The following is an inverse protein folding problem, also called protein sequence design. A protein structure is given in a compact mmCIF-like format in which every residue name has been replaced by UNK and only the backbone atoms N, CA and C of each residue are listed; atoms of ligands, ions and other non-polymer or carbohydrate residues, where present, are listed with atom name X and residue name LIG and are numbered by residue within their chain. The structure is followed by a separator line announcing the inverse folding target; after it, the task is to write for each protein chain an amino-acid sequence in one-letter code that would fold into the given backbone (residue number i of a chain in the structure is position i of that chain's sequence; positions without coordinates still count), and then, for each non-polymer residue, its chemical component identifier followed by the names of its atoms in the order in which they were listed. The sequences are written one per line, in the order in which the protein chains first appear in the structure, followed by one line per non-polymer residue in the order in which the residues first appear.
data_IF_717591080370
#
_entry.id   IF_717591080370
#
_cell.length_a   1.000
_cell.length_b   1.000
_cell.length_c   1.000
_cell.angle_alpha   90.00
_cell.angle_beta   90.00
_cell.angle_gamma   90.00
#
_symmetry.space_group_name_H-M   'P 1'
#
loop_
_entity.id
_entity.type
_entity.pdbx_description
1 polymer ?
#
# COMPACT_ATOMS: atom_id res chain seq x y z
N UNK A 1 -33.52 83.33 46.77
CA UNK A 1 -34.11 82.18 46.21
C UNK A 1 -33.28 81.79 45.02
N UNK A 2 -31.98 80.16 45.04
CA UNK A 2 -31.04 79.97 44.19
C UNK A 2 -30.81 80.63 42.74
N UNK A 3 -29.57 80.86 42.37
CA UNK A 3 -29.05 80.12 41.07
C UNK A 3 -27.35 80.40 41.63
N UNK A 4 -26.88 79.04 41.81
CA UNK A 4 -26.46 77.98 40.53
C UNK A 4 -24.53 78.71 39.83
N UNK A 5 -24.26 77.09 40.86
CA UNK A 5 -22.46 77.37 40.33
C UNK A 5 -22.26 76.47 39.20
N UNK A 6 -22.04 76.69 38.17
CA UNK A 6 -21.43 75.80 36.91
C UNK A 6 -20.12 75.24 36.65
N UNK A 7 -20.28 74.03 37.06
CA UNK A 7 -18.78 73.71 37.09
C UNK A 7 -18.53 72.35 35.51
N UNK A 8 -17.45 73.05 34.78
CA UNK A 8 -17.31 72.29 33.83
C UNK A 8 -16.42 71.52 33.73
N UNK A 9 -16.75 70.13 33.42
CA UNK A 9 -16.41 68.78 32.89
C UNK A 9 -15.59 68.98 31.55
N UNK A 10 -14.58 68.89 31.58
CA UNK A 10 -13.21 68.47 30.51
C UNK A 10 -13.49 66.84 30.48
N UNK A 11 -14.53 66.33 29.35
CA UNK A 11 -13.99 65.03 28.86
C UNK A 11 -12.57 64.76 28.02
N UNK A 12 -11.54 64.17 28.51
CA UNK A 12 -9.89 63.35 27.59
C UNK A 12 -10.94 62.62 26.82
N UNK A 13 -10.92 62.64 25.60
CA UNK A 13 -11.27 61.57 24.64
C UNK A 13 -9.64 60.90 24.39
N UNK A 14 -9.60 59.43 24.32
CA UNK A 14 -8.45 58.67 24.41
C UNK A 14 -9.01 58.11 23.12
N UNK A 15 -7.84 58.46 22.48
CA UNK A 15 -8.18 57.88 20.64
C UNK A 15 -7.00 56.39 21.37
N UNK A 16 -7.74 55.31 20.66
CA UNK A 16 -7.03 54.19 20.60
C UNK A 16 -6.82 54.01 19.25
N UNK A 17 -5.79 54.38 18.42
CA UNK A 17 -5.55 53.94 17.24
C UNK A 17 -5.47 52.29 16.99
N UNK A 18 -6.39 51.66 16.67
CA UNK A 18 -5.86 50.12 16.29
C UNK A 18 -4.75 49.56 15.41
N UNK A 19 -3.81 49.66 15.90
CA UNK A 19 -2.90 49.07 14.68
C UNK A 19 -3.33 48.17 14.24
N UNK A 20 -3.12 47.70 12.71
CA UNK A 20 -3.97 46.55 12.13
C UNK A 20 -2.41 45.91 12.29
N UNK A 21 -1.94 44.68 13.01
CA UNK A 21 -1.27 43.61 12.75
C UNK A 21 -0.64 43.33 11.13
N UNK A 22 0.88 43.79 11.52
CA UNK A 22 1.63 43.58 9.83
C UNK A 22 1.31 41.74 9.37
N UNK A 23 1.20 41.84 7.98
CA UNK A 23 0.68 40.17 7.82
C UNK A 23 2.27 39.90 7.58
N UNK A 24 2.19 38.57 8.27
CA UNK A 24 3.67 37.51 8.60
C UNK A 24 4.34 38.17 6.93
N UNK A 25 5.69 37.60 6.93
CA UNK A 25 6.41 36.95 5.66
C UNK A 25 5.26 35.29 5.73
N UNK A 26 5.13 35.29 4.55
CA UNK A 26 4.99 34.24 3.65
C UNK A 26 5.23 32.71 4.15
N UNK A 27 4.19 32.19 4.94
CA UNK A 27 4.82 30.55 5.03
C UNK A 27 5.36 29.84 3.78
N UNK A 28 6.66 29.98 3.97
CA UNK A 28 7.34 28.69 3.11
C UNK A 28 6.30 27.21 3.22
N UNK A 29 5.50 27.37 1.95
CA UNK A 29 4.78 25.87 2.00
C UNK A 29 6.04 25.20 1.74
N UNK A 30 6.53 24.27 2.12
CA UNK A 30 7.31 23.36 2.38
C UNK A 30 6.63 22.52 0.97
N UNK A 31 7.76 21.69 -0.06
CA UNK A 31 6.93 20.77 -0.92
C UNK A 31 7.22 19.68 0.17
N UNK A 32 6.00 18.97 0.00
CA UNK A 32 5.59 17.71 0.70
C UNK A 32 6.34 16.77 -0.19
N UNK A 33 7.41 15.91 0.54
CA UNK A 33 8.54 14.91 -0.06
C UNK A 33 7.70 13.83 -0.71
N UNK A 34 8.23 13.97 -1.80
CA UNK A 34 7.74 12.61 -2.82
C UNK A 34 7.67 11.05 -2.01
N UNK A 35 6.76 10.65 -2.01
CA UNK A 35 6.83 9.07 -1.16
C UNK A 35 8.14 8.01 -1.72
N UNK A 36 8.69 7.57 -1.00
CA UNK A 36 9.41 6.62 -0.61
C UNK A 36 9.13 5.59 -2.18
N UNK A 37 10.23 4.76 -2.72
CA UNK A 37 9.98 3.74 -3.62
C UNK A 37 11.22 2.87 -3.05
N UNK A 38 10.56 1.65 -3.28
CA UNK A 38 11.18 0.51 -2.29
C UNK A 38 11.71 -0.66 -3.41
N UNK A 39 12.79 -0.61 -4.17
CA UNK A 39 12.58 -1.80 -4.79
C UNK A 39 13.49 -3.54 -4.69
N UNK A 40 13.64 -3.21 -3.12
CA UNK A 40 14.54 -4.06 -2.53
C UNK A 40 14.34 -4.05 -0.89
N UNK A 41 14.64 -4.97 -0.68
CA UNK A 41 14.76 -5.64 1.03
C UNK A 41 16.04 -4.64 1.65
N UNK A 42 15.69 -4.19 2.84
CA UNK A 42 16.84 -3.92 3.69
C UNK A 42 18.11 -4.96 4.41
N UNK A 43 16.77 -5.72 5.23
CA UNK A 43 17.03 -6.81 5.48
C UNK A 43 18.47 -8.54 4.86
N UNK A 44 19.19 -8.45 5.05
CA UNK A 44 20.61 -9.40 4.47
C UNK A 44 19.43 -11.13 4.72
N UNK A 45 19.96 -11.63 3.55
CA UNK A 45 19.37 -13.05 3.81
C UNK A 45 18.05 -12.98 3.67
N UNK A 46 17.00 -12.25 3.39
CA UNK A 46 15.67 -12.89 3.59
C UNK A 46 14.97 -12.59 1.90
N UNK A 47 13.55 -13.14 1.86
CA UNK A 47 13.43 -12.91 0.43
C UNK A 47 11.71 -12.46 0.95
N UNK A 48 11.18 -11.80 0.40
CA UNK A 48 9.90 -10.52 0.62
C UNK A 48 8.67 -11.44 -0.47
N UNK A 49 8.13 -12.67 -0.75
CA UNK A 49 7.20 -12.89 -1.82
C UNK A 49 5.85 -12.37 -1.94
N UNK A 50 6.05 -11.27 -3.38
CA UNK A 50 4.64 -10.36 -3.06
C UNK A 50 4.21 -11.31 -4.43
N UNK A 51 2.29 -10.96 -4.15
CA UNK A 51 1.60 -11.32 -5.07
C UNK A 51 0.67 -10.09 -6.00
N UNK A 52 0.30 -9.63 -6.97
CA UNK A 52 -0.38 -8.73 -7.13
C UNK A 52 -2.02 -9.34 -8.01
N UNK A 53 -2.52 -7.98 -8.11
CA UNK A 53 -3.91 -8.36 -9.32
C UNK A 53 -4.93 -9.13 -8.63
N UNK A 54 -5.27 -9.93 -7.13
CA UNK A 54 -5.85 -10.53 -6.39
C UNK A 54 -6.72 -9.24 -5.79
N UNK A 55 -7.35 -9.67 -4.44
CA UNK A 55 -7.66 -11.52 -4.23
C UNK A 55 -8.54 -12.13 -5.59
N UNK A 56 -8.27 -13.01 -5.95
CA UNK A 56 -8.85 -14.32 -7.17
C UNK A 56 -9.05 -15.61 -6.51
N UNK A 57 -9.24 -16.10 -7.46
CA UNK A 57 -9.74 -18.05 -6.83
C UNK A 57 -8.67 -18.61 -6.32
N UNK A 58 -6.77 -18.19 -6.55
CA UNK A 58 -6.00 -18.82 -6.32
C UNK A 58 -5.19 -18.45 -4.76
N UNK A 59 -5.95 -17.22 -4.42
CA UNK A 59 -5.31 -16.52 -3.04
C UNK A 59 -5.34 -17.54 -2.04
N UNK A 60 -6.95 -18.33 -1.52
CA UNK A 60 -6.59 -19.09 -0.27
C UNK A 60 -5.62 -20.75 -0.93
N UNK A 61 -5.52 -21.06 -1.75
CA UNK A 61 -3.64 -22.03 -2.41
C UNK A 61 -3.02 -21.77 -2.30
N UNK A 62 -2.30 -20.53 -2.39
CA UNK A 62 -1.13 -19.98 -2.15
C UNK A 62 -1.09 -19.76 -0.46
N UNK A 63 -2.36 -18.46 0.25
CA UNK A 63 -2.14 -18.74 1.76
C UNK A 63 -1.94 -20.06 2.39
N UNK A 64 -2.46 -20.83 2.07
CA UNK A 64 -2.72 -22.49 2.63
C UNK A 64 -0.88 -22.87 2.40
N UNK A 65 -0.41 -22.67 1.24
CA UNK A 65 1.21 -23.52 1.12
C UNK A 65 2.26 -22.54 1.75
N UNK A 66 1.92 -21.36 1.52
CA UNK A 66 3.03 -20.57 2.55
C UNK A 66 2.75 -20.71 4.20
N UNK A 67 1.53 -20.98 4.70
CA UNK A 67 1.01 -20.68 6.05
C UNK A 67 1.83 -22.51 6.89
N UNK A 68 1.56 -23.84 5.69
CA UNK A 68 1.52 -24.86 6.02
C UNK A 68 3.60 -25.02 5.88
N UNK A 69 4.47 -23.88 5.29
CA UNK A 69 5.64 -23.71 5.04
C UNK A 69 6.19 -22.85 6.36
N UNK A 70 5.35 -22.46 7.01
CA UNK A 70 5.79 -21.32 8.37
C UNK A 70 6.44 -19.84 7.78
N UNK A 71 5.81 -19.65 6.95
CA UNK A 71 6.58 -18.43 6.27
C UNK A 71 5.08 -17.10 5.79
N UNK A 72 4.98 -16.26 5.32
CA UNK A 72 4.60 -15.00 5.33
C UNK A 72 5.01 -14.31 4.27
N UNK A 73 3.78 -13.88 3.25
CA UNK A 73 4.08 -13.41 2.15
C UNK A 73 2.96 -11.99 2.56
N UNK A 74 3.42 -11.36 1.07
CA UNK A 74 2.74 -9.82 0.83
C UNK A 74 1.57 -9.81 -0.01
N UNK A 75 -0.22 -9.51 -0.02
CA UNK A 75 -0.62 -9.63 -1.45
C UNK A 75 -0.86 -8.22 -1.44
N UNK A 76 -1.03 -7.59 -3.06
CA UNK A 76 -1.19 -5.95 -3.22
C UNK A 76 -2.32 -6.49 -4.01
N UNK A 77 -3.58 -6.23 -3.31
CA UNK A 77 -4.93 -6.35 -4.06
C UNK A 77 -5.40 -5.09 -4.70
N UNK A 78 -6.33 -5.32 -5.61
CA UNK A 78 -7.00 -4.84 -6.72
C UNK A 78 -8.62 -4.67 -5.58
N UNK A 79 -9.20 -3.55 -6.05
CA UNK A 79 -10.85 -3.56 -5.62
C UNK A 79 -11.63 -4.50 -6.40
N UNK A 80 -11.65 -3.56 -7.78
CA UNK A 80 -12.34 -4.03 -8.88
C UNK A 80 -11.42 -4.02 -10.48
N UNK A 81 -10.93 -5.78 -10.45
CA UNK A 81 -9.79 -6.14 -11.41
C UNK A 81 -10.81 -7.55 -11.98
N UNK A 82 -10.34 -8.79 -11.36
CA UNK A 82 -10.07 -10.08 -11.92
C UNK A 82 -11.62 -10.22 -10.98
N UNK A 83 -11.87 -10.02 -9.90
CA UNK A 83 -13.57 -10.20 -8.93
C UNK A 83 -13.77 -8.77 -8.39
N UNK A 84 -14.67 -8.42 -8.53
CA UNK A 84 -14.94 -7.96 -7.15
C UNK A 84 -14.43 -7.71 -5.97
N UNK A 85 -13.84 -6.72 -5.09
CA UNK A 85 -12.89 -7.24 -3.50
C UNK A 85 -14.32 -7.81 -2.92
N UNK A 86 -15.50 -7.09 -2.38
CA UNK A 86 -16.65 -7.28 -1.51
C UNK A 86 -17.42 -8.52 -1.78
N UNK A 87 -17.24 -9.19 -2.86
CA UNK A 87 -17.89 -10.58 -2.94
C UNK A 87 -17.23 -11.12 -2.18
N UNK A 88 -18.36 -12.50 -1.79
CA UNK A 88 -18.04 -12.51 -0.49
C UNK A 88 -17.06 -13.65 -0.24
N UNK A 89 -16.39 -14.39 -1.17
CA UNK A 89 -15.47 -15.16 -1.50
C UNK A 89 -14.34 -14.14 -1.17
N UNK A 90 -13.73 -13.25 -2.29
CA UNK A 90 -12.68 -12.24 -1.89
C UNK A 90 -12.82 -11.76 -0.18
N UNK A 91 -14.09 -11.52 0.32
CA UNK A 91 -13.80 -10.76 1.91
C UNK A 91 -13.16 -11.90 2.18
N UNK A 92 -14.30 -13.30 2.41
CA UNK A 92 -13.24 -14.01 2.91
C UNK A 92 -12.00 -14.82 3.09
N UNK A 93 -11.14 -14.67 1.71
CA UNK A 93 -10.06 -14.91 1.71
C UNK A 93 -9.19 -14.06 2.00
N UNK A 94 -9.22 -12.74 1.85
CA UNK A 94 -8.27 -11.41 2.53
C UNK A 94 -8.84 -11.70 3.67
N UNK A 95 -9.32 -11.76 4.55
CA UNK A 95 -9.46 -12.16 6.22
C UNK A 95 -8.81 -13.05 6.40
N UNK A 96 -8.89 -14.53 5.80
CA UNK A 96 -8.10 -15.53 6.19
C UNK A 96 -6.55 -14.85 5.83
N UNK A 97 -6.40 -14.12 4.96
CA UNK A 97 -4.86 -13.95 4.80
C UNK A 97 -4.28 -13.45 5.62
N UNK A 98 -4.83 -12.03 5.89
CA UNK A 98 -4.58 -11.33 6.99
C UNK A 98 -4.28 -12.03 8.35
N UNK A 99 -5.41 -12.60 8.78
CA UNK A 99 -5.60 -13.47 10.29
C UNK A 99 -4.20 -14.27 9.96
N UNK A 100 -4.07 -15.25 9.43
CA UNK A 100 -2.83 -15.44 9.00
C UNK A 100 -1.74 -15.08 9.37
N UNK A 101 -1.27 -13.61 9.32
CA UNK A 101 -0.33 -12.93 9.55
C UNK A 101 0.31 -12.19 8.28
N UNK A 102 -0.23 -12.85 6.86
CA UNK A 102 -0.03 -11.99 5.76
C UNK A 102 0.12 -10.56 5.51
N UNK A 103 0.82 -9.73 4.68
CA UNK A 103 1.01 -8.60 4.77
C UNK A 103 -0.28 -8.26 3.53
N UNK A 104 -0.89 -7.55 3.67
CA UNK A 104 -2.15 -6.73 2.69
C UNK A 104 -1.60 -5.28 2.30
N UNK A 105 -1.11 -5.43 1.25
CA UNK A 105 -1.08 -4.17 0.44
C UNK A 105 -1.94 -3.41 -0.88
N UNK A 106 -1.98 -2.05 -0.98
CA UNK A 106 -3.02 -1.54 -1.87
C UNK A 106 -2.52 -2.11 -3.46
N UNK A 107 -3.27 -2.51 -4.41
CA UNK A 107 -2.47 -2.30 -5.93
C UNK A 107 -3.66 -1.28 -7.05
N UNK A 108 -4.57 -0.43 -6.46
CA UNK A 108 -5.26 0.53 -6.92
C UNK A 108 -6.92 -0.05 -6.81
N UNK A 109 -7.98 0.65 -7.31
CA UNK A 109 -9.06 -0.11 -7.82
C UNK A 109 -9.36 -0.88 -8.54
N UNK A 110 -8.73 -0.19 -10.06
CA UNK A 110 -9.21 -0.94 -11.41
C UNK A 110 -7.81 -1.10 -11.71
N UNK A 111 -7.05 -1.09 -11.40
CA UNK A 111 -5.61 -1.46 -12.09
C UNK A 111 -5.04 -1.17 -13.67
N UNK A 112 -5.26 0.50 -13.25
CA UNK A 112 -5.00 1.59 -14.33
C UNK A 112 -3.57 1.83 -14.09
N UNK A 113 -2.87 2.16 -15.32
CA UNK A 113 -1.46 2.71 -15.52
C UNK A 113 -1.99 3.91 -14.88
N UNK A 114 -1.63 4.51 -13.76
CA UNK A 114 -1.54 5.64 -12.99
C UNK A 114 -0.41 6.63 -13.21
N UNK A 115 0.67 6.62 -13.88
CA UNK A 115 1.24 7.37 -14.94
C UNK A 115 0.41 8.38 -15.76
N UNK A 116 -0.33 7.59 -16.77
CA UNK A 116 -0.96 8.02 -17.92
C UNK A 116 -2.82 8.74 -17.09
N UNK A 117 -2.61 8.89 -15.37
CA UNK A 117 -4.19 9.15 -15.32
C UNK A 117 -3.91 10.77 -14.48
N UNK A 118 -5.17 11.19 -14.67
CA UNK A 118 -5.49 12.71 -13.86
C UNK A 118 -5.37 12.52 -12.77
N UNK A 119 -4.79 13.72 -11.95
CA UNK A 119 -4.67 14.01 -10.48
C UNK A 119 -5.80 12.81 -9.47
N UNK A 120 -7.04 13.82 -9.92
CA UNK A 120 -8.69 13.08 -9.50
C UNK A 120 -8.65 11.82 -9.90
N UNK A 121 -7.92 11.39 -10.83
CA UNK A 121 -8.20 9.75 -10.96
C UNK A 121 -7.56 8.68 -10.19
N UNK A 122 -5.83 9.24 -10.35
CA UNK A 122 -5.11 8.53 -9.56
C UNK A 122 -5.78 8.43 -8.45
N UNK A 123 -5.87 9.89 -7.32
CA UNK A 123 -6.84 9.82 -6.06
C UNK A 123 -7.91 8.83 -5.84
N UNK A 124 -9.30 8.47 -7.27
CA UNK A 124 -9.70 8.12 -7.19
C UNK A 124 -9.51 6.41 -6.69
N UNK A 125 -8.35 6.23 -7.82
CA UNK A 125 -7.97 4.62 -7.86
C UNK A 125 -7.64 4.14 -6.57
N UNK A 126 -6.93 4.94 -6.10
CA UNK A 126 -5.99 4.87 -4.54
C UNK A 126 -7.44 4.98 -3.33
N UNK A 127 -8.03 5.90 -3.11
CA UNK A 127 -9.07 6.06 -2.55
C UNK A 127 -10.13 4.37 -2.77
N UNK A 128 -10.57 4.79 -3.30
CA UNK A 128 -11.49 3.27 -3.39
C UNK A 128 -11.14 2.00 -2.69
N UNK A 129 -10.01 1.70 -3.57
CA UNK A 129 -9.04 0.05 -2.83
C UNK A 129 -9.23 0.02 -1.08
N UNK A 130 -8.23 1.75 -0.68
CA UNK A 130 -8.12 1.93 0.48
C UNK A 130 -9.34 1.84 1.43
N UNK A 131 -10.37 2.20 1.21
CA UNK A 131 -11.72 2.20 1.93
C UNK A 131 -12.40 0.91 1.98
N UNK A 132 -11.96 0.17 1.15
CA UNK A 132 -12.43 -1.45 0.40
C UNK A 132 -11.50 -2.13 1.96
N UNK A 133 -10.51 -1.66 1.85
CA UNK A 133 -9.58 -2.56 2.67
C UNK A 133 -9.91 -2.05 4.24
N UNK A 134 -10.17 -1.26 4.60
CA UNK A 134 -10.93 -0.45 5.91
C UNK A 134 -12.24 -1.28 6.12
N UNK A 135 -12.74 -1.35 5.43
CA UNK A 135 -14.54 -2.14 5.75
C UNK A 135 -13.71 -3.43 6.07
N UNK A 136 -13.37 -3.88 4.91
CA UNK A 136 -12.88 -5.26 5.20
C UNK A 136 -12.33 -5.91 6.11
N UNK A 137 -10.67 -5.12 6.61
CA UNK A 137 -9.82 -5.61 7.59
C UNK A 137 -9.54 -5.00 8.46
N UNK A 138 -10.58 -3.28 8.52
CA UNK A 138 -10.14 -2.70 9.73
C UNK A 138 -8.53 -1.97 9.20
N UNK A 139 -7.94 -2.08 8.04
CA UNK A 139 -6.83 -1.15 8.24
C UNK A 139 -6.48 -0.75 6.89
N UNK A 140 -5.49 0.23 7.11
CA UNK A 140 -4.89 1.58 6.25
C UNK A 140 -3.80 0.99 5.82
N UNK A 141 -3.37 0.73 4.83
CA UNK A 141 -1.84 -0.09 4.55
C UNK A 141 -0.67 1.01 3.93
N UNK A 142 0.43 0.87 4.65
CA UNK A 142 1.74 1.84 4.05
C UNK A 142 2.31 1.48 3.07
N UNK A 143 2.13 0.56 2.31
CA UNK A 143 2.29 -0.12 0.88
C UNK A 143 1.44 0.26 -0.16
N UNK A 144 1.54 0.45 -1.00
CA UNK A 144 1.37 0.19 -2.62
C UNK A 144 2.40 -0.05 -3.59
N UNK A 145 1.61 -1.03 -4.43
CA UNK A 145 2.55 -0.95 -5.79
C UNK A 145 1.75 -0.09 -6.89
N UNK A 146 2.20 0.44 -7.83
CA UNK A 146 1.89 1.03 -9.06
C UNK A 146 1.51 -0.09 -10.18
N UNK A 147 0.14 -0.19 -10.62
CA UNK A 147 -0.29 -1.06 -11.57
C UNK A 147 1.36 -0.92 -12.44
N UNK A 148 1.40 -2.14 -13.63
CA UNK A 148 2.66 -2.33 -14.44
C UNK A 148 4.14 -1.44 -13.81
N UNK A 149 4.17 -1.33 -12.63
CA UNK A 149 5.47 -0.48 -11.99
C UNK A 149 5.61 0.89 -12.43
N UNK A 150 4.52 0.92 -12.86
CA UNK A 150 4.60 2.81 -13.74
C UNK A 150 4.16 3.41 -12.79
N UNK A 151 5.26 4.34 -12.56
CA UNK A 151 5.00 5.91 -11.58
C UNK A 151 5.69 7.04 -12.16
N UNK A 152 5.38 8.08 -11.94
CA UNK A 152 5.71 9.40 -12.11
C UNK A 152 5.63 10.31 -10.60
N UNK A 153 5.96 12.06 -10.39
CA UNK A 153 6.26 12.80 -9.63
C UNK A 153 4.53 12.43 -9.11
N UNK A 154 3.46 12.80 -9.65
CA UNK A 154 2.22 12.82 -9.66
C UNK A 154 1.62 11.74 -8.78
N UNK A 155 1.90 10.45 -8.99
CA UNK A 155 1.75 9.39 -8.32
C UNK A 155 2.70 9.38 -7.15
N UNK A 156 3.67 9.51 -6.82
CA UNK A 156 4.64 9.82 -5.80
C UNK A 156 4.05 10.90 -4.90
N UNK A 157 3.68 11.75 -5.52
CA UNK A 157 2.82 12.94 -4.20
C UNK A 157 1.30 12.59 -4.18
N UNK A 158 0.59 11.43 -4.80
CA UNK A 158 -0.57 11.25 -4.31
C UNK A 158 -0.63 10.26 -2.86
N UNK A 159 0.68 9.00 -3.11
CA UNK A 159 0.93 8.34 -2.23
C UNK A 159 1.36 9.06 -1.30
N UNK A 160 2.48 10.11 -1.52
CA UNK A 160 3.14 10.96 0.15
C UNK A 160 1.82 11.07 0.87
N UNK A 161 0.55 11.49 0.32
CA UNK A 161 -0.36 12.54 1.17
C UNK A 161 -1.18 11.75 1.86
N UNK A 162 -1.11 9.99 1.24
CA UNK A 162 -1.61 9.22 2.28
C UNK A 162 -0.33 8.59 2.91
N UNK A 163 0.49 9.07 3.06
CA UNK A 163 1.48 8.77 3.94
C UNK A 163 2.06 6.73 3.30
N UNK A 164 2.05 6.96 2.43
CA UNK A 164 2.22 5.00 1.53
C UNK A 164 3.71 5.29 1.09
N UNK A 165 4.25 4.36 0.90
CA UNK A 165 5.16 3.76 0.30
C UNK A 165 5.29 3.01 -0.90
N UNK A 166 6.15 3.46 -2.28
CA UNK A 166 5.63 3.11 -3.27
C UNK A 166 6.36 1.22 -3.15
N UNK A 167 6.50 0.04 -3.46
CA UNK A 167 6.71 -1.09 -3.36
C UNK A 167 6.78 -1.61 -5.20
N UNK A 168 8.19 -1.79 -5.64
CA UNK A 168 8.70 -2.34 -6.83
C UNK A 168 9.33 -3.77 -6.72
N UNK A 169 9.66 -4.47 -7.64
CA UNK A 169 10.50 -5.57 -7.09
C UNK A 169 12.12 -5.33 -7.71
N UNK A 170 13.22 -6.45 -7.50
CA UNK A 170 14.06 -6.50 -7.70
C UNK A 170 14.11 -7.97 -8.93
N UNK A 171 13.28 -8.67 -9.17
CA UNK A 171 13.28 -10.04 -9.70
C UNK A 171 11.78 -10.07 -10.22
N UNK A 172 11.41 -9.89 -11.57
CA UNK A 172 10.33 -10.79 -12.03
C UNK A 172 9.70 -12.13 -12.56
N UNK A 173 9.07 -13.05 -12.00
CA UNK A 173 8.82 -14.28 -12.33
C UNK A 173 8.35 -14.59 -13.55
N UNK A 174 7.82 -13.29 -14.56
CA UNK A 174 7.21 -13.58 -15.34
C UNK A 174 6.42 -13.95 -15.73
N UNK A 175 5.47 -14.32 -14.94
CA UNK A 175 4.18 -15.34 -14.84
C UNK A 175 2.82 -15.28 -15.68
N UNK A 176 2.87 -13.29 -15.21
CA UNK A 176 1.90 -12.78 -16.39
C UNK A 176 2.44 -11.91 -17.48
N UNK A 177 3.60 -12.65 -17.71
CA UNK A 177 4.35 -12.03 -19.11
C UNK A 177 4.01 -13.18 -20.19
N UNK A 178 3.72 -14.25 -19.95
CA UNK A 178 3.34 -15.43 -20.52
C UNK A 178 4.22 -16.49 -20.79
N UNK A 179 5.03 -16.23 -19.26
CA UNK A 179 6.38 -17.69 -19.29
C UNK A 179 5.31 -18.88 -18.82
N UNK A 180 6.43 -19.59 -19.31
CA UNK A 180 5.47 -21.21 -18.74
C UNK A 180 5.96 -21.30 -17.36
N UNK A 181 5.07 -22.30 -16.14
CA UNK A 181 5.49 -22.66 -15.31
C UNK A 181 7.04 -23.32 -15.08
N UNK A 182 7.74 -23.84 -16.22
CA UNK A 182 9.16 -24.22 -16.50
C UNK A 182 10.35 -22.59 -16.63
N UNK A 183 9.80 -21.98 -17.30
CA UNK A 183 10.69 -21.13 -17.42
C UNK A 183 10.97 -19.90 -15.91
N UNK A 184 9.70 -19.91 -15.48
CA UNK A 184 10.03 -19.28 -14.06
C UNK A 184 10.12 -19.94 -13.33
N UNK A 185 10.36 -20.77 -13.17
CA UNK A 185 11.24 -21.83 -12.26
C UNK A 185 12.61 -21.52 -12.81
N UNK A 186 12.72 -22.02 -13.95
CA UNK A 186 14.60 -21.71 -14.30
C UNK A 186 15.14 -20.05 -13.57
N UNK A 187 14.24 -19.65 -13.81
CA UNK A 187 14.79 -18.15 -13.35
C UNK A 187 14.69 -17.65 -11.93
N UNK A 188 13.93 -18.03 -11.60
CA UNK A 188 13.79 -18.25 -9.79
C UNK A 188 15.26 -19.38 -9.98
N UNK A 189 15.57 -20.20 -10.33
CA UNK A 189 16.81 -21.30 -9.79
C UNK A 189 17.74 -20.51 -10.16
N UNK A 190 17.88 -19.85 -11.62
CA UNK A 190 18.99 -19.04 -12.03
C UNK A 190 19.26 -17.67 -10.85
N UNK A 191 18.63 -17.25 -10.26
CA UNK A 191 18.55 -16.01 -9.65
C UNK A 191 18.89 -16.74 -7.81
N UNK A 192 18.74 -17.74 -7.46
CA UNK A 192 18.90 -18.48 -6.23
C UNK A 192 20.60 -18.83 -6.49
N UNK A 193 21.30 -19.35 -7.66
CA UNK A 193 22.25 -20.10 -8.31
C UNK A 193 23.30 -18.36 -7.72
N UNK A 194 22.85 -17.37 -8.05
CA UNK A 194 23.21 -15.85 -8.19
C UNK A 194 23.81 -15.44 -6.91
N UNK A 195 22.71 -16.02 -5.58
CA UNK A 195 22.76 -15.77 -4.25
C UNK A 195 22.97 -14.29 -4.03
N UNK A 196 21.94 -13.58 -4.14
CA UNK A 196 21.70 -12.31 -3.74
C UNK A 196 21.04 -12.07 -2.64
N UNK A 197 22.01 -11.06 -1.91
CA UNK A 197 21.62 -10.57 -0.64
C UNK A 197 20.58 -10.49 -0.39
N UNK A 198 19.74 -9.95 -0.70
CA UNK A 198 18.05 -10.04 -0.58
C UNK A 198 17.13 -10.49 -1.93
N UNK A 199 15.89 -11.09 -1.58
CA UNK A 199 14.91 -11.04 -3.22
C UNK A 199 13.48 -10.54 -2.93
N UNK A 200 13.31 -9.30 -4.00
CA UNK A 200 11.56 -8.88 -3.63
C UNK A 200 11.43 -9.05 -5.19
N UNK A 201 10.42 -10.33 -5.58
CA UNK A 201 10.14 -10.86 -6.45
C UNK A 201 8.41 -10.60 -6.94
N UNK A 202 8.39 -10.08 -7.99
CA UNK A 202 6.93 -10.31 -8.51
C UNK A 202 6.52 -11.23 -9.11
N UNK A 203 5.42 -11.60 -8.20
CA UNK A 203 4.74 -13.03 -8.94
C UNK A 203 3.13 -12.64 -8.56
N UNK A 204 1.88 -13.23 -9.50
CA UNK A 204 0.53 -12.81 -9.59
C UNK A 204 -0.34 -14.01 -9.15
N UNK A 205 -1.21 -13.82 -7.98
CA UNK A 205 -1.84 -14.57 -7.70
C UNK A 205 -3.09 -14.89 -8.42
N UNK A 206 -3.14 -14.29 -9.52
CA UNK A 206 -4.79 -15.07 -10.63
C UNK A 206 -3.95 -15.38 -11.65
N UNK A 207 -2.36 -16.01 -11.46
CA UNK A 207 -1.89 -17.25 -12.42
C UNK A 207 -1.56 -18.55 -11.86
N UNK A 208 -3.02 -19.59 -12.22
CA UNK A 208 -2.99 -20.43 -11.77
C UNK A 208 -1.27 -21.35 -11.13
N UNK A 209 -0.39 -21.12 -12.38
CA UNK A 209 0.91 -22.19 -12.61
C UNK A 209 1.62 -21.51 -11.31
N UNK A 210 1.51 -20.12 -10.72
CA UNK A 210 2.39 -19.81 -9.79
C UNK A 210 1.96 -20.10 -8.38
N UNK A 211 0.61 -20.40 -8.32
CA UNK A 211 0.36 -21.44 -6.94
C UNK A 211 0.70 -22.85 -7.05
N UNK A 212 0.12 -23.11 -7.89
CA UNK A 212 0.14 -25.17 -7.67
C UNK A 212 1.64 -25.63 -8.44
N UNK A 213 2.71 -24.90 -8.80
CA UNK A 213 3.95 -25.20 -9.54
C UNK A 213 5.23 -24.39 -9.62
N UNK A 214 4.71 -23.09 -9.51
CA UNK A 214 6.15 -22.40 -8.79
C UNK A 214 6.32 -22.54 -7.94
N UNK A 215 5.44 -21.55 -6.96
CA UNK A 215 5.61 -21.71 -5.33
C UNK A 215 6.24 -22.87 -4.64
N UNK A 216 5.53 -24.42 -5.08
CA UNK A 216 5.79 -25.84 -4.48
C UNK A 216 7.35 -25.82 -4.85
N UNK A 217 7.88 -25.26 -6.20
CA UNK A 217 9.05 -26.14 -6.50
C UNK A 217 10.03 -24.63 -5.76
N UNK A 218 9.75 -23.48 -5.74
CA UNK A 218 10.94 -22.53 -5.45
C UNK A 218 10.91 -22.35 -4.07
N UNK A 219 9.77 -22.14 -2.75
CA UNK A 219 10.15 -22.50 -1.42
C UNK A 219 11.20 -23.08 -0.90
N UNK A 220 11.00 -24.35 -1.05
CA UNK A 220 11.87 -25.24 -0.53
C UNK A 220 13.77 -24.78 -0.85
N UNK A 221 13.35 -24.61 -2.10
CA UNK A 221 14.60 -24.25 -2.88
C UNK A 221 15.69 -22.83 -1.88
N UNK A 222 14.87 -21.45 -2.28
CA UNK A 222 15.10 -20.52 -1.46
C UNK A 222 15.37 -20.97 0.40
N UNK A 223 14.90 -21.84 0.82
CA UNK A 223 15.35 -22.05 2.19
C UNK A 223 16.08 -23.02 1.93
N UNK A 224 16.54 -23.74 1.84
CA UNK A 224 18.12 -24.69 0.74
C UNK A 224 18.94 -23.59 1.44
N UNK A 225 19.11 -22.51 0.57
CA UNK A 225 19.61 -21.64 0.20
C UNK A 225 20.09 -19.97 1.34
N UNK A 226 19.10 -21.07 2.49
CA UNK A 226 19.29 -20.20 3.54
C UNK A 226 18.81 -19.09 3.89
N UNK A 227 17.58 -18.46 2.72
CA UNK A 227 17.14 -17.16 3.09
C UNK A 227 15.70 -16.99 4.10
N UNK A 228 15.50 -16.55 4.92
CA UNK A 228 14.21 -16.41 5.55
C UNK A 228 13.35 -15.60 4.97
N UNK A 229 11.83 -15.79 4.89
CA UNK A 229 10.61 -14.98 4.32
C UNK A 229 10.80 -14.69 5.11
N UNK A 230 9.91 -13.30 4.42
CA UNK A 230 9.18 -11.98 5.38
C UNK A 230 8.28 -11.20 4.40
N UNK A 231 7.63 -10.57 4.79
CA UNK A 231 6.36 -9.59 4.49
C UNK A 231 7.60 -8.49 3.35
N UNK A 232 6.84 -7.87 2.85
CA UNK A 232 7.62 -6.76 2.49
C UNK A 232 8.05 -5.36 3.66
N UNK A 233 6.86 -5.22 4.13
CA UNK A 233 6.86 -4.82 5.69
C UNK A 233 8.40 -5.10 6.61
N UNK A 234 8.10 -6.16 6.83
CA UNK A 234 9.30 -7.08 7.74
C UNK A 234 10.65 -6.90 7.05
N UNK A 235 11.36 -7.53 5.79
CA UNK A 235 12.29 -7.15 4.95
C UNK A 235 12.46 -6.15 4.97
N UNK A 236 11.81 -5.06 5.42
CA UNK A 236 12.21 -3.41 5.05
C UNK A 236 12.45 -2.84 6.67
N UNK A 237 11.83 -3.61 7.29
CA UNK A 237 12.28 -3.09 9.37
C UNK A 237 10.95 -1.84 9.33
N UNK A 238 9.77 -2.19 8.51
CA UNK A 238 8.80 -1.01 8.88
C UNK A 238 7.52 -1.73 9.21
N UNK A 239 6.18 -0.72 9.47
CA UNK A 239 4.97 -1.13 9.89
C UNK A 239 4.19 -1.77 8.56
N UNK A 240 3.42 -2.88 8.53
CA UNK A 240 2.85 -2.82 7.24
C UNK A 240 1.30 -1.95 7.19
N UNK A 241 1.20 -1.44 8.03
CA UNK A 241 -0.20 -0.20 8.07
C UNK A 241 -0.20 0.94 9.35
N UNK A 242 -0.79 1.62 8.52
CA UNK A 242 -0.71 2.98 9.45
C UNK A 242 -1.46 2.90 10.61
N UNK A 243 -2.86 2.17 10.73
CA UNK A 243 -3.60 1.66 11.27
C UNK A 243 -3.95 0.67 11.50
N UNK A 244 -4.28 -0.17 12.48
CA UNK A 244 -5.26 -0.95 12.77
C UNK A 244 -6.51 -1.23 13.32
N UNK A 245 -7.73 -1.12 13.52
CA UNK A 245 -8.82 -0.99 13.95
C UNK A 245 -8.80 -2.56 13.48
N UNK A 246 -10.59 -2.25 13.97
CA UNK A 246 -11.73 -3.43 13.77
C UNK A 246 -12.37 -3.69 12.40
N UNK A 247 -12.13 -4.67 11.91
CA UNK A 247 -12.97 -5.18 10.47
C UNK A 247 -14.47 -4.61 10.74
N UNK A 248 -14.78 -4.32 9.50
CA UNK A 248 -16.38 -3.86 9.42
C UNK A 248 -17.31 -4.95 9.38
N UNK A 249 -18.80 -4.58 9.50
CA UNK A 249 -19.76 -5.65 8.97
C UNK A 249 -20.26 -4.99 7.29
N UNK A 250 -20.35 -6.17 6.74
CA UNK A 250 -20.76 -6.01 5.80
C UNK A 250 -22.10 -4.90 5.69
N UNK A 251 -22.48 -3.86 4.43
CA UNK A 251 -23.57 -3.62 4.45
C UNK A 251 -23.62 -3.23 2.76
N UNK A 252 -25.08 -2.14 2.30
CA UNK A 252 -25.27 -1.89 1.10
C UNK A 252 -24.05 -1.35 0.49
N UNK A 253 -23.05 -0.83 0.74
CA UNK A 253 -22.13 -0.02 0.69
C UNK A 253 -20.93 -0.89 -0.38
N UNK A 254 -21.09 -2.15 0.20
CA UNK A 254 -20.10 -3.58 -0.16
C UNK A 254 -20.21 -3.57 -1.52
N UNK A 255 -19.97 -2.66 -2.53
CA UNK A 255 -20.02 -3.06 -4.11
C UNK A 255 -18.99 -2.62 -4.91
N UNK A 256 -18.90 -3.12 -6.21
CA UNK A 256 -18.38 -2.62 -7.16
C UNK A 256 -19.26 -2.50 -7.93
#
# INVERSE_FOLDING_TARGET
MKIATTVAAFLCFVQSSLAAPAAEPGAHIERRALATVYSSCKHANTVALTFDDGPYIYETDIVSLLNSNGIKGTFFVNGNNYDCIYDQRQVTSLKNAFNSGHMIGSHTWAHLDLSAQSWDKIHDEMWRVEQAMQKILGVTPNFMRPPYGNYNDLVRSASSIRNQSLVIWDFDSGDSLGHTATQSKNDYQALINKHPNNILPLNHETVQTTSTSVLPFIIPKLKAAGYKFDTVAGCLGLSPYHSVGQAGTRDSTWHC
#
